data_IF_790185514043
#
_entry.id   IF_790185514043
#
_cell.length_a   1.000
_cell.length_b   1.000
_cell.length_c   1.000
_cell.angle_alpha   90.00
_cell.angle_beta   90.00
_cell.angle_gamma   90.00
#
_symmetry.space_group_name_H-M   'P 1'
#
loop_
_entity.id
_entity.type
_entity.pdbx_description
1 polymer ?
#
# COMPACT_ATOMS: atom_id res chain seq x y z
N UNK A 1 67.02 -84.53 -38.30
CA UNK A 1 66.35 -85.36 -37.13
C UNK A 1 66.17 -84.10 -36.03
N UNK A 2 67.69 -83.82 -35.48
CA UNK A 2 67.47 -82.98 -34.15
C UNK A 2 67.41 -81.93 -33.98
N UNK A 3 67.37 -81.35 -35.21
CA UNK A 3 67.82 -79.55 -35.77
C UNK A 3 66.22 -79.20 -35.69
N UNK A 4 65.26 -80.28 -36.10
CA UNK A 4 63.68 -80.26 -36.48
C UNK A 4 63.16 -79.57 -34.70
N UNK A 5 63.41 -80.87 -34.32
CA UNK A 5 62.85 -80.48 -32.58
C UNK A 5 63.26 -79.39 -32.02
N UNK A 6 64.86 -78.85 -32.19
CA UNK A 6 64.83 -78.07 -30.98
C UNK A 6 63.53 -76.29 -32.59
N UNK A 7 64.13 -76.31 -33.33
CA UNK A 7 63.24 -75.05 -33.46
C UNK A 7 61.92 -75.62 -33.31
N UNK A 8 61.48 -76.95 -33.38
CA UNK A 8 60.03 -76.73 -32.92
C UNK A 8 59.66 -76.14 -31.58
N UNK A 9 60.53 -76.79 -30.15
CA UNK A 9 61.02 -76.32 -28.85
C UNK A 9 60.49 -74.70 -28.95
N UNK A 10 61.68 -74.24 -29.73
CA UNK A 10 61.97 -72.63 -29.89
C UNK A 10 60.51 -71.86 -30.18
N UNK A 11 59.79 -72.55 -31.19
CA UNK A 11 58.83 -71.76 -31.70
C UNK A 11 58.14 -72.12 -30.93
N UNK A 12 57.73 -73.10 -30.32
CA UNK A 12 56.84 -73.26 -28.85
C UNK A 12 56.81 -72.43 -27.69
N UNK A 13 58.01 -72.39 -27.88
CA UNK A 13 58.32 -71.19 -26.38
C UNK A 13 57.89 -70.22 -26.54
N UNK A 14 58.62 -69.55 -27.85
CA UNK A 14 58.79 -68.22 -28.12
C UNK A 14 56.85 -67.90 -28.60
N UNK A 15 55.90 -68.90 -28.85
CA UNK A 15 54.72 -68.70 -28.87
C UNK A 15 54.17 -68.72 -27.45
N UNK A 16 54.14 -69.66 -26.47
CA UNK A 16 53.78 -69.29 -25.53
C UNK A 16 54.32 -68.36 -24.30
N UNK A 17 55.44 -67.67 -24.48
CA UNK A 17 55.89 -66.71 -24.37
C UNK A 17 55.13 -64.99 -24.76
N UNK A 18 55.13 -65.27 -26.34
CA UNK A 18 54.73 -64.16 -26.82
C UNK A 18 53.48 -64.11 -27.12
N UNK A 19 52.58 -65.09 -27.23
CA UNK A 19 51.40 -65.05 -27.68
C UNK A 19 50.24 -64.27 -26.87
N UNK A 20 50.28 -62.77 -26.83
CA UNK A 20 50.09 -61.74 -26.07
C UNK A 20 48.07 -61.88 -26.11
N UNK A 21 47.25 -62.73 -27.25
CA UNK A 21 46.03 -62.62 -27.81
C UNK A 21 45.16 -62.74 -26.82
N UNK A 22 45.62 -63.99 -25.75
CA UNK A 22 44.34 -64.05 -24.58
C UNK A 22 44.64 -62.35 -23.30
N UNK A 23 45.60 -61.92 -23.52
CA UNK A 23 46.07 -60.49 -22.23
C UNK A 23 45.07 -59.51 -23.31
N UNK A 24 45.49 -59.80 -24.55
CA UNK A 24 44.78 -58.61 -25.54
C UNK A 24 43.12 -58.29 -25.20
N UNK A 25 42.98 -59.89 -25.90
CA UNK A 25 41.43 -60.14 -25.58
C UNK A 25 40.93 -59.70 -24.16
N UNK A 26 41.60 -60.21 -23.17
CA UNK A 26 40.96 -60.12 -22.14
C UNK A 26 40.84 -58.44 -21.71
N UNK A 27 42.15 -57.63 -21.97
CA UNK A 27 42.15 -56.41 -22.01
C UNK A 27 40.78 -55.94 -22.70
N UNK A 28 40.32 -55.88 -24.37
CA UNK A 28 39.70 -55.71 -24.97
C UNK A 28 38.53 -55.70 -24.20
N UNK A 29 38.20 -57.11 -24.04
CA UNK A 29 36.72 -57.52 -23.44
C UNK A 29 36.13 -56.66 -21.77
N UNK A 30 37.19 -56.29 -21.12
CA UNK A 30 37.88 -55.21 -20.08
C UNK A 30 37.42 -54.07 -19.96
N UNK A 31 37.50 -53.50 -21.32
CA UNK A 31 37.55 -51.97 -22.14
C UNK A 31 36.23 -52.37 -22.39
N UNK A 32 35.48 -53.00 -22.84
CA UNK A 32 34.12 -53.01 -23.85
C UNK A 32 33.19 -52.52 -22.36
N UNK A 33 33.63 -53.53 -21.51
CA UNK A 33 32.86 -54.02 -20.20
C UNK A 33 32.37 -52.92 -19.04
N UNK A 34 33.74 -51.91 -19.23
CA UNK A 34 33.77 -50.73 -18.46
C UNK A 34 33.25 -49.57 -18.74
N UNK A 35 33.87 -49.64 -20.01
CA UNK A 35 33.40 -48.06 -20.70
C UNK A 35 32.26 -48.39 -21.50
N UNK A 36 31.96 -48.98 -21.91
CA UNK A 36 30.50 -49.24 -22.92
C UNK A 36 29.21 -49.62 -22.08
N UNK A 37 29.62 -51.44 -21.53
CA UNK A 37 27.91 -51.67 -20.61
C UNK A 37 27.98 -51.66 -19.27
N UNK A 38 29.09 -51.43 -18.38
CA UNK A 38 28.57 -50.57 -17.41
C UNK A 38 27.92 -49.21 -17.46
N UNK A 39 28.56 -48.36 -18.13
CA UNK A 39 28.16 -46.60 -18.33
C UNK A 39 26.94 -47.05 -18.77
N UNK A 40 26.53 -47.83 -19.79
CA UNK A 40 25.14 -47.91 -20.57
C UNK A 40 24.66 -46.80 -20.98
N UNK A 41 23.55 -46.10 -21.04
CA UNK A 41 22.73 -45.39 -20.81
C UNK A 41 22.48 -43.91 -19.90
N UNK A 42 23.53 -44.00 -19.25
CA UNK A 42 23.37 -42.86 -17.88
C UNK A 42 23.30 -41.52 -18.16
N UNK A 43 24.63 -41.55 -18.61
CA UNK A 43 24.25 -39.95 -19.91
C UNK A 43 23.28 -39.63 -20.69
N UNK A 44 22.49 -40.55 -21.40
CA UNK A 44 21.79 -39.75 -22.62
C UNK A 44 20.26 -39.58 -21.38
N UNK A 45 20.33 -40.67 -20.83
CA UNK A 45 18.98 -40.58 -19.48
C UNK A 45 19.34 -39.30 -18.98
N UNK A 46 20.77 -39.47 -18.31
CA UNK A 46 21.10 -37.77 -17.83
C UNK A 46 20.78 -36.22 -18.36
N UNK A 47 20.84 -36.40 -19.97
CA UNK A 47 20.46 -35.35 -20.44
C UNK A 47 19.39 -35.11 -21.36
N UNK A 48 18.46 -36.34 -21.42
CA UNK A 48 17.02 -35.87 -21.58
C UNK A 48 16.08 -35.40 -20.30
N UNK A 49 16.77 -36.14 -19.00
CA UNK A 49 15.84 -35.41 -18.17
C UNK A 49 16.63 -33.88 -17.64
N UNK A 50 17.70 -33.38 -18.35
CA UNK A 50 17.94 -31.95 -18.03
C UNK A 50 17.27 -31.28 -19.27
N UNK A 51 17.24 -32.00 -20.23
CA UNK A 51 16.44 -31.51 -21.68
C UNK A 51 14.85 -31.28 -21.51
N UNK A 52 14.27 -32.15 -21.04
CA UNK A 52 12.82 -31.97 -19.82
C UNK A 52 12.75 -30.63 -19.12
N UNK A 53 13.25 -30.61 -18.12
CA UNK A 53 13.80 -29.40 -17.50
C UNK A 53 13.90 -28.37 -18.30
N UNK A 54 15.11 -27.74 -19.14
CA UNK A 54 14.70 -26.88 -20.13
C UNK A 54 13.26 -26.25 -20.44
N UNK A 55 12.85 -27.33 -21.32
CA UNK A 55 11.49 -27.62 -22.15
C UNK A 55 10.59 -26.95 -20.89
N UNK A 56 10.68 -27.99 -20.00
CA UNK A 56 9.16 -27.22 -18.73
C UNK A 56 9.39 -26.00 -18.04
N UNK A 57 10.84 -25.33 -18.15
CA UNK A 57 11.24 -23.98 -17.50
C UNK A 57 10.85 -23.22 -18.80
N UNK A 58 10.73 -23.18 -19.84
CA UNK A 58 11.10 -22.30 -21.12
C UNK A 58 9.55 -22.44 -21.63
N UNK A 59 8.83 -22.80 -21.55
CA UNK A 59 7.29 -22.99 -22.02
C UNK A 59 6.44 -23.08 -21.50
N UNK A 60 6.30 -23.42 -19.82
CA UNK A 60 5.35 -23.15 -19.09
C UNK A 60 5.97 -22.34 -17.95
N UNK A 61 7.06 -22.59 -17.12
CA UNK A 61 7.65 -21.89 -15.99
C UNK A 61 7.66 -20.41 -16.13
N UNK A 62 8.69 -19.40 -17.27
CA UNK A 62 9.04 -18.74 -17.19
C UNK A 62 7.79 -18.04 -18.07
N UNK A 63 6.67 -18.19 -19.09
CA UNK A 63 5.52 -17.94 -19.73
C UNK A 63 4.99 -17.29 -18.44
N UNK A 64 4.52 -17.91 -17.77
CA UNK A 64 3.21 -18.33 -16.13
C UNK A 64 3.65 -17.23 -15.54
N UNK A 65 5.36 -17.64 -15.29
CA UNK A 65 5.79 -16.02 -14.03
C UNK A 65 6.07 -14.70 -14.77
N UNK A 66 5.89 -14.19 -16.67
CA UNK A 66 6.14 -13.05 -16.78
C UNK A 66 4.52 -12.61 -16.80
N UNK A 67 3.53 -13.70 -17.18
CA UNK A 67 2.32 -13.24 -16.59
C UNK A 67 1.75 -12.82 -16.06
N UNK A 68 1.85 -13.07 -14.70
CA UNK A 68 2.03 -13.00 -13.42
C UNK A 68 2.45 -11.80 -12.74
N UNK A 69 3.97 -11.66 -13.61
CA UNK A 69 4.57 -10.19 -13.11
C UNK A 69 4.14 -9.21 -13.56
N UNK A 70 3.28 -9.51 -15.19
CA UNK A 70 2.62 -8.04 -15.53
C UNK A 70 1.67 -7.78 -14.98
N UNK A 71 0.78 -9.08 -14.93
CA UNK A 71 -0.81 -8.72 -14.08
C UNK A 71 -0.79 -7.98 -13.23
N UNK A 72 0.12 -8.03 -11.74
CA UNK A 72 0.45 -7.72 -10.64
C UNK A 72 1.07 -6.83 -10.77
N UNK A 73 2.10 -6.16 -10.92
CA UNK A 73 2.95 -4.98 -11.81
C UNK A 73 1.71 -3.60 -11.96
N UNK A 74 0.79 -3.86 -12.88
CA UNK A 74 -0.17 -3.22 -13.88
C UNK A 74 -1.37 -2.84 -12.38
N UNK A 75 -1.64 -4.19 -12.19
CA UNK A 75 -2.70 -3.61 -10.57
C UNK A 75 -2.18 -3.07 -9.27
N UNK A 76 -0.95 -3.23 -9.31
CA UNK A 76 -0.15 -2.31 -8.08
C UNK A 76 -0.18 -0.99 -8.67
N UNK A 77 0.27 -0.73 -9.82
CA UNK A 77 0.06 0.70 -10.39
C UNK A 77 -1.32 1.44 -10.08
N UNK A 78 -2.19 0.30 -10.60
CA UNK A 78 -3.40 0.96 -10.75
C UNK A 78 -3.72 1.37 -9.21
N UNK A 79 -3.31 0.71 -8.14
CA UNK A 79 -3.63 0.92 -6.85
C UNK A 79 -3.53 2.12 -6.59
N UNK A 80 -1.76 2.47 -6.64
CA UNK A 80 -0.81 3.44 -6.04
C UNK A 80 -1.66 4.41 -7.11
N UNK A 81 -1.51 4.52 -8.05
CA UNK A 81 -2.64 5.88 -8.64
C UNK A 81 -3.62 6.36 -8.54
N UNK A 82 -4.55 5.14 -7.73
CA UNK A 82 -5.72 5.59 -7.28
C UNK A 82 -5.81 6.28 -5.92
N UNK A 83 -4.95 5.51 -4.97
CA UNK A 83 -4.28 5.91 -3.52
C UNK A 83 -3.33 7.11 -3.68
N UNK A 84 -2.60 7.79 -4.88
CA UNK A 84 -2.20 9.13 -4.65
C UNK A 84 -3.45 10.22 -5.55
N UNK A 85 -3.98 9.57 -6.34
CA UNK A 85 -5.32 10.66 -6.48
C UNK A 85 -5.97 10.65 -5.22
N UNK A 86 -6.59 9.79 -4.49
CA UNK A 86 -6.99 9.85 -3.10
C UNK A 86 -6.68 11.25 -1.79
N UNK A 87 -5.49 10.81 -1.95
CA UNK A 87 -4.58 12.06 -1.37
C UNK A 87 -4.33 13.16 -1.86
N UNK A 88 -4.42 13.12 -3.09
CA UNK A 88 -4.37 14.75 -3.63
C UNK A 88 -5.84 15.56 -3.53
N UNK A 89 -6.75 14.75 -3.29
CA UNK A 89 -8.33 15.12 -3.27
C UNK A 89 -8.27 15.73 -1.81
N UNK A 90 -7.72 14.60 -1.05
CA UNK A 90 -7.75 14.83 0.73
C UNK A 90 -7.20 16.63 0.90
N UNK A 91 -5.80 16.31 0.28
CA UNK A 91 -5.04 17.59 0.32
C UNK A 91 -6.20 19.34 -0.18
N UNK A 92 -6.48 18.89 -1.38
CA UNK A 92 -7.49 20.13 -1.85
C UNK A 92 -8.50 20.11 -1.10
N UNK A 93 -9.17 19.21 -0.91
CA UNK A 93 -10.61 19.69 0.24
C UNK A 93 -10.05 19.90 1.54
N UNK A 94 -8.71 19.60 2.08
CA UNK A 94 -8.91 20.11 3.33
C UNK A 94 -7.79 21.76 2.91
N UNK A 95 -7.44 22.15 1.94
CA UNK A 95 -6.87 23.47 2.06
C UNK A 95 -8.34 24.31 1.74
N UNK A 96 -9.10 23.89 0.49
CA UNK A 96 -10.01 24.86 0.22
C UNK A 96 -11.25 25.07 0.74
N UNK A 97 -12.20 24.04 1.18
CA UNK A 97 -13.16 23.78 1.93
C UNK A 97 -13.40 23.85 3.07
N UNK A 98 -11.96 23.87 3.86
CA UNK A 98 -12.17 23.77 5.22
C UNK A 98 -11.66 25.39 5.56
N UNK A 99 -11.23 26.29 4.59
CA UNK A 99 -11.19 27.73 5.21
C UNK A 99 -12.54 28.56 4.58
N UNK A 100 -12.85 28.65 3.50
CA UNK A 100 -14.17 28.68 3.37
C UNK A 100 -15.55 28.65 4.15
N UNK A 101 -15.81 27.14 4.65
CA UNK A 101 -16.60 27.07 5.69
C UNK A 101 -16.33 27.46 6.79
N UNK A 102 -14.47 27.56 7.50
CA UNK A 102 -14.88 28.55 8.78
C UNK A 102 -14.93 29.67 8.51
N UNK A 103 -14.44 30.31 7.80
CA UNK A 103 -15.12 31.86 6.99
C UNK A 103 -16.40 32.05 6.77
N UNK A 104 -17.47 31.32 6.55
CA UNK A 104 -18.81 31.13 6.73
C UNK A 104 -19.36 31.05 8.04
N UNK A 105 -18.62 30.16 8.99
CA UNK A 105 -19.22 30.24 10.20
C UNK A 105 -18.60 31.15 11.01
N UNK A 106 -18.12 31.90 10.83
CA UNK A 106 -17.28 32.84 11.34
C UNK A 106 -18.26 34.11 11.11
N UNK A 107 -18.67 34.31 9.72
CA UNK A 107 -19.65 35.50 8.98
C UNK A 107 -20.93 35.10 9.74
N UNK A 108 -21.39 33.94 10.32
CA UNK A 108 -22.88 33.63 10.19
C UNK A 108 -22.66 34.06 12.17
N UNK A 109 -21.93 34.06 12.86
CA UNK A 109 -21.50 34.14 14.43
C UNK A 109 -21.52 35.45 14.46
N UNK A 110 -20.93 36.16 13.60
CA UNK A 110 -20.69 38.01 13.82
C UNK A 110 -21.95 38.53 13.45
N UNK A 111 -23.21 38.06 12.80
CA UNK A 111 -24.25 38.74 12.23
C UNK A 111 -25.41 38.23 13.34
N UNK A 112 -25.30 36.89 13.73
CA UNK A 112 -25.90 36.27 14.96
C UNK A 112 -25.86 37.20 16.19
N UNK A 113 -24.33 37.80 16.36
CA UNK A 113 -23.84 38.40 17.62
C UNK A 113 -24.65 40.01 17.20
N UNK A 114 -24.61 40.59 16.37
CA UNK A 114 -24.65 42.03 15.71
C UNK A 114 -26.22 42.13 16.43
N UNK A 115 -27.06 40.48 15.51
CA UNK A 115 -28.76 40.49 15.95
C UNK A 115 -29.25 40.70 16.99
N UNK A 116 -28.20 39.81 18.37
CA UNK A 116 -28.42 39.75 19.37
C UNK A 116 -28.32 40.80 20.40
N UNK A 117 -27.17 41.94 20.26
CA UNK A 117 -26.96 43.34 20.32
C UNK A 117 -27.55 44.29 20.21
N UNK A 118 -28.23 44.25 18.80
CA UNK A 118 -29.09 45.05 18.50
C UNK A 118 -30.09 44.97 19.42
N UNK A 119 -31.15 43.49 19.53
CA UNK A 119 -31.97 43.40 20.38
C UNK A 119 -31.82 43.96 21.57
N UNK A 120 -30.49 43.68 22.54
CA UNK A 120 -30.26 43.60 23.71
C UNK A 120 -30.24 45.57 24.19
N UNK A 121 -30.04 46.31 23.09
CA UNK A 121 -29.61 47.61 23.24
C UNK A 121 -31.56 48.35 23.17
N UNK A 122 -32.32 47.42 22.15
CA UNK A 122 -33.31 48.12 21.70
C UNK A 122 -34.04 47.71 23.18
N UNK A 123 -33.80 46.70 23.74
CA UNK A 123 -34.72 46.01 24.87
C UNK A 123 -34.40 46.97 26.40
N UNK A 124 -33.14 47.66 26.38
CA UNK A 124 -32.78 48.60 27.17
C UNK A 124 -33.19 49.63 27.21
N UNK A 125 -33.27 50.20 26.06
CA UNK A 125 -33.51 51.39 25.80
C UNK A 125 -34.93 51.43 25.64
N UNK A 126 -36.14 50.89 25.90
CA UNK A 126 -37.56 50.26 26.23
C UNK A 126 -37.76 50.22 27.65
N UNK A 127 -36.88 49.66 28.35
CA UNK A 127 -37.02 49.64 29.87
C UNK A 127 -36.54 51.19 30.51
N UNK A 128 -35.64 51.62 30.14
CA UNK A 128 -34.99 52.85 30.54
C UNK A 128 -36.62 53.85 29.89
N UNK A 129 -36.87 53.71 29.02
CA UNK A 129 -38.40 54.78 28.54
C UNK A 129 -39.37 54.62 29.38
N UNK A 130 -39.94 53.31 29.68
CA UNK A 130 -40.72 52.90 30.54
C UNK A 130 -40.92 53.46 31.66
N UNK A 131 -39.25 53.25 32.65
CA UNK A 131 -38.98 53.57 33.90
C UNK A 131 -39.18 55.18 34.04
N UNK A 132 -38.51 55.96 33.04
CA UNK A 132 -38.53 57.20 33.24
C UNK A 132 -40.06 57.80 32.68
N UNK A 133 -40.74 57.40 32.07
CA UNK A 133 -42.15 57.61 32.12
C UNK A 133 -43.07 57.06 33.40
N UNK A 134 -42.72 56.39 34.06
CA UNK A 134 -43.21 56.06 35.84
C UNK A 134 -42.45 57.03 36.34
N UNK A 135 -41.46 57.24 36.66
CA UNK A 135 -40.98 58.64 37.39
C UNK A 135 -41.54 59.64 36.96
N UNK A 136 -41.67 60.00 35.69
CA UNK A 136 -42.48 61.63 35.33
C UNK A 136 -43.79 60.92 36.07
N UNK A 137 -44.27 60.43 35.79
CA UNK A 137 -45.78 60.59 36.14
C UNK A 137 -46.20 60.53 37.98
N UNK A 138 -45.09 59.63 38.40
CA UNK A 138 -45.09 59.43 40.09
C UNK A 138 -44.87 61.19 40.23
N UNK A 139 -43.45 61.83 39.87
CA UNK A 139 -43.30 63.32 39.77
C UNK A 139 -44.57 64.00 40.00
N UNK A 140 -45.28 63.65 38.59
CA UNK A 140 -46.19 64.97 38.38
C UNK A 140 -47.30 64.53 39.55
N UNK A 141 -47.59 63.51 39.84
CA UNK A 141 -48.75 62.89 40.82
C UNK A 141 -48.57 63.98 42.40
N UNK A 142 -47.28 63.56 42.34
CA UNK A 142 -46.83 64.09 43.66
C UNK A 142 -46.68 65.10 43.66
N UNK A 143 -46.36 66.29 42.37
CA UNK A 143 -46.51 68.03 42.42
C UNK A 143 -47.84 67.85 42.68
N UNK A 144 -48.77 67.52 42.20
CA UNK A 144 -50.46 68.08 42.22
C UNK A 144 -50.94 67.98 43.19
N UNK A 145 -50.36 66.83 44.21
CA UNK A 145 -50.64 66.76 45.68
C UNK A 145 -50.36 67.63 46.01
N UNK A 146 -48.64 68.46 46.55
CA UNK A 146 -48.40 68.87 46.68
C UNK A 146 -49.07 70.37 47.19
N UNK A 147 -49.61 71.20 45.77
CA UNK A 147 -49.75 72.13 44.90
C UNK A 147 -51.43 72.21 45.87
N UNK A 148 -52.00 71.09 46.00
CA UNK A 148 -53.76 70.66 46.55
C UNK A 148 -53.37 71.06 47.87
N UNK A 149 -52.53 70.68 48.60
CA UNK A 149 -52.21 70.72 50.00
C UNK A 149 -51.67 72.39 50.48
N UNK A 150 -51.01 73.07 49.47
CA UNK A 150 -51.11 74.17 49.58
C UNK A 150 -51.79 74.99 49.86
N UNK A 151 -53.06 75.25 48.35
CA UNK A 151 -54.52 75.39 48.00
C UNK A 151 -54.98 75.52 49.78
N UNK A 152 -55.25 73.73 50.14
CA UNK A 152 -55.75 73.82 51.10
C UNK A 152 -55.96 74.26 52.61
N UNK A 153 -54.07 74.62 52.23
CA UNK A 153 -53.72 75.36 53.40
C UNK A 153 -53.71 77.03 53.72
N UNK A 154 -54.11 77.51 52.25
CA UNK A 154 -54.36 79.09 52.12
C UNK A 154 -56.13 79.61 52.44
N UNK A 155 -56.49 78.06 52.38
CA UNK A 155 -58.55 78.19 52.87
C UNK A 155 -58.69 78.11 54.47
N UNK A 156 -57.83 78.09 55.15
CA UNK A 156 -57.83 77.75 56.66
C UNK A 156 -57.11 78.88 57.33
N UNK A 157 -56.66 80.14 56.57
CA UNK A 157 -56.00 81.18 57.09
C UNK A 157 -56.55 82.12 56.65
#
# INVERSE_FOLDING_TARGET
MTCEYIFRDVTDIYSRLFNHRAALHGLTNNFVKEFEEKRGEREIISMSRIFELIIDCRDRALPSSIEHLNCNVESLKESVNKTLQQCQMIVHDGEETKSDWLQSQRLRREQEWNDFMAAQVSRSARVDAEFKSKVDALSNHYAELEEKLKEGTKKVL
#
